data_IF_053305537266
#
_entry.id   IF_053305537266
#
_cell.length_a   1.000
_cell.length_b   1.000
_cell.length_c   1.000
_cell.angle_alpha   90.00
_cell.angle_beta   90.00
_cell.angle_gamma   90.00
#
_symmetry.space_group_name_H-M   'P 1'
#
loop_
_entity.id
_entity.type
_entity.pdbx_description
1 polymer ?
#
# COMPACT_ATOMS: atom_id res chain seq x y z
N UNK A 1 -0.35 9.39 -24.87
CA UNK A 1 0.63 8.32 -24.96
C UNK A 1 0.17 6.78 -25.20
N UNK A 2 -0.60 7.03 -24.28
CA UNK A 2 -1.47 5.57 -23.76
C UNK A 2 -2.59 5.22 -24.96
N UNK A 3 -3.31 5.96 -25.68
CA UNK A 3 -4.32 5.93 -26.71
C UNK A 3 -3.68 5.50 -27.77
N UNK A 4 -2.25 5.74 -28.06
CA UNK A 4 -1.77 4.95 -29.74
C UNK A 4 -0.96 3.84 -29.36
N UNK A 5 -1.14 2.86 -27.95
CA UNK A 5 -0.75 1.53 -27.62
C UNK A 5 -1.72 0.77 -27.18
N UNK A 6 -2.25 0.44 -28.50
CA UNK A 6 -3.42 -0.54 -28.56
C UNK A 6 -2.70 -2.10 -28.44
N UNK A 7 -2.99 -3.37 -27.22
CA UNK A 7 -2.68 -4.43 -27.49
C UNK A 7 -3.44 -5.02 -28.75
N UNK A 8 -2.07 -5.96 -29.54
CA UNK A 8 -2.52 -7.03 -30.40
C UNK A 8 -4.21 -8.02 -29.36
N UNK A 9 -5.00 -7.84 -30.02
CA UNK A 9 -6.11 -8.20 -29.92
C UNK A 9 -5.71 -9.97 -29.26
N UNK A 10 -5.34 -10.51 -30.54
CA UNK A 10 -4.65 -12.13 -30.10
C UNK A 10 -3.64 -12.69 -29.41
N UNK A 11 -3.14 -11.28 -28.91
CA UNK A 11 -1.71 -11.72 -27.55
C UNK A 11 -2.26 -11.59 -26.66
N UNK A 12 -1.60 -11.99 -25.35
CA UNK A 12 -1.85 -11.51 -24.04
C UNK A 12 -0.92 -10.03 -23.76
N UNK A 13 -1.61 -9.81 -23.25
CA UNK A 13 -1.00 -7.91 -22.84
C UNK A 13 -0.89 -7.68 -21.71
N UNK A 14 0.25 -7.66 -21.29
CA UNK A 14 0.50 -6.72 -19.70
C UNK A 14 1.24 -5.45 -19.87
N UNK A 15 0.70 -4.29 -18.84
CA UNK A 15 0.86 -3.17 -18.90
C UNK A 15 1.94 -2.65 -17.85
N UNK A 16 2.79 -2.06 -17.32
CA UNK A 16 3.02 -1.77 -15.98
C UNK A 16 3.43 -0.40 -16.56
N UNK A 17 2.82 0.27 -15.22
CA UNK A 17 3.00 2.01 -14.99
C UNK A 17 3.13 2.38 -14.05
N UNK A 18 3.53 3.75 -13.62
CA UNK A 18 3.77 4.07 -12.47
C UNK A 18 3.08 5.49 -12.53
N UNK A 19 1.85 5.61 -12.13
CA UNK A 19 1.15 6.48 -12.19
C UNK A 19 -0.33 6.47 -11.63
N UNK A 20 -1.05 7.74 -10.97
CA UNK A 20 -2.03 7.67 -10.12
C UNK A 20 -3.11 7.45 -10.82
N UNK A 21 -4.44 6.86 -10.50
CA UNK A 21 -5.17 6.51 -11.58
C UNK A 21 -6.83 6.60 -10.32
N UNK A 22 -7.17 7.39 -11.25
CA UNK A 22 -8.67 8.07 -10.97
C UNK A 22 -9.84 6.68 -9.69
N UNK A 23 -9.71 7.00 -8.36
CA UNK A 23 -10.69 6.26 -7.88
C UNK A 23 -9.91 5.18 -7.02
N UNK A 24 -8.55 5.32 -7.28
CA UNK A 24 -7.43 4.83 -6.18
C UNK A 24 -7.68 5.56 -4.80
N UNK A 25 -7.27 5.10 -3.90
CA UNK A 25 -6.75 5.43 -2.40
C UNK A 25 -5.92 5.78 -2.03
N UNK A 26 -5.08 7.44 -2.09
CA UNK A 26 -4.33 7.45 -1.94
C UNK A 26 -3.75 7.33 0.20
N UNK A 27 -2.83 7.30 0.85
CA UNK A 27 -2.24 7.36 2.29
C UNK A 27 -2.08 9.00 2.51
N UNK A 28 -1.30 9.20 3.73
CA UNK A 28 -0.98 10.61 3.95
C UNK A 28 0.50 10.19 3.80
N UNK A 29 1.11 9.52 3.77
CA UNK A 29 2.72 9.25 2.86
C UNK A 29 2.83 9.20 1.38
N UNK A 30 1.96 9.67 0.93
CA UNK A 30 2.32 9.90 -0.94
C UNK A 30 1.51 11.34 -1.22
N UNK A 31 2.64 12.42 -1.74
CA UNK A 31 1.52 13.70 -2.19
C UNK A 31 0.73 13.64 -3.00
N UNK A 32 -0.01 13.94 -2.93
CA UNK A 32 -1.27 14.18 -3.89
C UNK A 32 -0.67 15.04 -4.94
N UNK A 33 -1.13 14.53 -5.98
CA UNK A 33 -0.45 15.85 -6.93
C UNK A 33 -1.11 17.22 -6.77
N UNK A 34 -0.05 17.83 -7.04
CA UNK A 34 -0.57 19.28 -6.74
C UNK A 34 -1.51 19.72 -8.03
N UNK A 35 -2.49 19.65 -8.77
CA UNK A 35 -2.92 20.69 -9.63
C UNK A 35 -4.26 19.53 -10.13
N UNK A 36 -4.38 18.14 -9.68
CA UNK A 36 -5.76 17.54 -10.13
C UNK A 36 -5.46 16.73 -11.52
N UNK A 37 -4.33 17.34 -12.12
CA UNK A 37 -3.96 17.13 -13.86
C UNK A 37 -3.53 15.72 -14.00
N UNK A 38 -3.11 14.90 -12.72
CA UNK A 38 -2.22 13.63 -13.06
C UNK A 38 -3.01 12.75 -12.65
N UNK A 39 -3.92 12.74 -12.61
CA UNK A 39 -4.74 11.10 -12.65
C UNK A 39 -5.38 10.53 -13.57
N UNK A 40 -5.17 9.41 -13.98
CA UNK A 40 -5.40 8.56 -15.25
C UNK A 40 -6.61 8.09 -15.27
N UNK A 41 -8.02 8.10 -16.08
CA UNK A 41 -8.94 7.22 -16.03
C UNK A 41 -8.68 5.77 -16.38
N UNK A 42 -9.24 4.83 -15.41
CA UNK A 42 -8.71 3.85 -15.43
C UNK A 42 -9.66 3.10 -16.89
N UNK A 43 -10.40 3.73 -17.38
CA UNK A 43 -11.12 3.10 -18.73
C UNK A 43 -9.75 2.72 -19.71
N UNK A 44 -8.25 4.04 -19.38
CA UNK A 44 -7.38 3.80 -20.36
C UNK A 44 -7.02 2.74 -20.43
N UNK A 45 -6.97 1.71 -19.43
CA UNK A 45 -5.96 0.25 -19.44
C UNK A 45 -6.64 -0.78 -19.68
N UNK A 46 -8.42 -0.43 -20.43
CA UNK A 46 -9.36 -1.50 -20.68
C UNK A 46 -8.82 -2.97 -21.68
N UNK A 47 -8.20 -2.47 -22.34
CA UNK A 47 -7.16 -3.32 -23.57
C UNK A 47 -6.28 -4.29 -23.38
N UNK A 48 -5.62 -3.84 -21.56
CA UNK A 48 -4.34 -4.83 -21.09
C UNK A 48 -5.49 -5.83 -20.46
N UNK A 49 -4.71 -7.07 -20.32
CA UNK A 49 -5.37 -8.32 -19.80
C UNK A 49 -5.13 -8.29 -18.28
N UNK A 50 -3.56 -7.49 -17.74
CA UNK A 50 -3.41 -7.06 -16.62
C UNK A 50 -2.69 -5.91 -16.67
N UNK A 51 -2.79 -5.04 -16.08
CA UNK A 51 -2.27 -3.98 -15.26
C UNK A 51 -1.44 -3.74 -14.17
N UNK A 52 -0.28 -3.59 -14.27
CA UNK A 52 0.73 -3.57 -12.96
C UNK A 52 1.26 -2.34 -12.30
N UNK A 53 0.43 -1.25 -11.50
CA UNK A 53 0.87 -0.38 -10.86
C UNK A 53 1.38 -0.16 -9.88
N UNK A 54 2.34 0.98 -9.99
CA UNK A 54 3.44 1.75 -9.21
C UNK A 54 2.78 2.89 -8.72
N UNK A 55 3.21 3.74 -7.48
CA UNK A 55 2.91 4.80 -7.47
C UNK A 55 2.23 5.42 -6.00
N UNK A 56 1.48 4.06 -5.86
CA UNK A 56 0.81 4.27 -4.46
C UNK A 56 1.57 3.07 -3.68
N UNK A 57 1.42 3.15 -2.10
CA UNK A 57 2.04 2.30 -1.28
C UNK A 57 1.23 1.03 -1.22
N UNK A 58 0.06 1.12 -0.59
CA UNK A 58 -1.12 0.58 -0.55
C UNK A 58 -1.46 -0.59 -1.45
N UNK A 59 -1.55 -1.80 -1.50
CA UNK A 59 -2.07 -3.52 -2.26
C UNK A 59 -3.56 -2.88 -2.53
N UNK A 60 -3.75 -2.33 -3.42
CA UNK A 60 -5.09 -2.25 -3.90
C UNK A 60 -5.11 -2.54 -5.58
N UNK A 61 -6.81 -2.19 -5.59
CA UNK A 61 -7.30 -2.66 -7.13
C UNK A 61 -7.65 -1.46 -7.46
N UNK A 62 -8.28 -0.82 -8.51
CA UNK A 62 -8.76 -0.17 -9.10
C UNK A 62 -9.87 -0.56 -10.27
N UNK A 63 -11.23 -0.43 -9.83
CA UNK A 63 -12.29 -1.24 -10.46
C UNK A 63 -12.35 -2.55 -10.49
N UNK A 64 -11.04 -3.06 -11.66
CA UNK A 64 -11.16 -4.59 -11.56
C UNK A 64 -9.53 -5.04 -10.85
N UNK A 65 -9.44 -6.72 -10.96
CA UNK A 65 -9.07 -6.96 -10.17
C UNK A 65 -7.61 -6.73 -10.76
N UNK A 66 -7.60 -7.29 -12.06
CA UNK A 66 -6.51 -7.09 -13.05
C UNK A 66 -6.24 -5.33 -13.35
N UNK A 67 -6.89 -4.56 -12.57
CA UNK A 67 -5.76 -3.38 -12.56
C UNK A 67 -5.93 -3.15 -11.05
N UNK A 68 -4.26 -3.15 -10.92
CA UNK A 68 -4.03 -3.26 -9.41
C UNK A 68 -2.49 -2.52 -9.03
N UNK A 69 -2.78 -2.10 -7.73
CA UNK A 69 -1.38 -2.02 -7.07
C UNK A 69 -0.86 -2.76 -6.69
N UNK A 70 0.33 -3.43 -6.47
CA UNK A 70 1.12 -4.12 -5.54
C UNK A 70 1.60 -3.69 -4.27
N UNK A 71 1.28 -2.26 -3.97
CA UNK A 71 2.32 -1.44 -2.89
C UNK A 71 3.54 -1.49 -2.92
N UNK A 72 4.30 -0.92 -1.70
CA UNK A 72 5.52 -1.03 -1.20
C UNK A 72 5.78 -1.99 -0.51
N UNK A 73 7.01 -2.97 -0.37
CA UNK A 73 7.37 -3.94 -0.03
C UNK A 73 7.44 -3.92 1.75
N UNK A 74 7.89 -2.95 1.83
CA UNK A 74 7.66 -2.30 3.54
C UNK A 74 7.04 -1.11 3.78
N UNK A 75 6.62 -0.97 5.13
CA UNK A 75 5.68 0.22 5.67
C UNK A 75 7.09 1.20 5.74
N UNK A 76 6.92 2.65 4.53
CA UNK A 76 7.54 4.10 4.65
C UNK A 76 6.68 5.30 5.84
N UNK A 77 5.77 5.11 6.00
CA UNK A 77 5.61 5.98 7.12
C UNK A 77 4.20 4.69 8.31
N UNK A 78 4.22 5.74 9.44
CA UNK A 78 3.06 5.41 10.30
C UNK A 78 2.16 5.23 10.10
N UNK A 79 1.19 6.12 9.15
CA UNK A 79 0.02 6.39 8.40
C UNK A 79 -0.33 4.54 7.42
N UNK A 80 0.86 4.22 7.41
CA UNK A 80 1.01 2.55 6.82
C UNK A 80 0.65 1.66 7.83
N UNK A 81 1.03 1.66 8.80
CA UNK A 81 0.52 0.75 10.25
C UNK A 81 -0.53 -0.22 10.21
N UNK A 82 -1.47 0.11 9.54
CA UNK A 82 -2.73 -0.69 9.41
C UNK A 82 -2.57 -1.82 7.99
N UNK A 83 -1.68 -1.21 7.57
CA UNK A 83 -1.45 -1.98 5.88
C UNK A 83 -0.54 -3.07 5.80
N UNK A 84 -1.25 -4.47 5.14
CA UNK A 84 -0.36 -5.53 5.36
C UNK A 84 0.48 -5.55 3.46
N UNK A 85 1.79 -5.16 3.53
CA UNK A 85 2.20 -5.64 2.67
C UNK A 85 2.46 -7.11 2.58
N UNK A 86 2.39 -7.19 0.84
CA UNK A 86 2.61 -7.97 -0.22
C UNK A 86 3.40 -7.87 -1.43
N UNK A 87 3.79 -9.45 -1.85
CA UNK A 87 3.78 -9.70 -3.33
C UNK A 87 2.54 -10.31 -3.97
N UNK A 88 2.39 -9.54 -5.37
CA UNK A 88 1.38 -10.34 -5.73
C UNK A 88 1.98 -11.23 -7.20
N UNK A 89 1.56 -11.85 -7.53
CA UNK A 89 1.89 -12.87 -8.29
C UNK A 89 0.89 -13.19 -9.42
N UNK A 90 1.22 -13.20 -10.52
CA UNK A 90 0.15 -12.72 -11.49
C UNK A 90 0.40 -14.15 -12.79
N UNK A 91 -0.24 -15.30 -12.74
CA UNK A 91 -0.54 -16.22 -14.20
C UNK A 91 -1.05 -15.95 -15.07
N UNK A 92 -0.69 -15.71 -16.37
CA UNK A 92 -1.47 -15.23 -17.43
C UNK A 92 -1.67 -16.67 -17.86
N UNK A 93 -3.02 -17.46 -17.76
CA UNK A 93 -3.25 -18.75 -19.11
C UNK A 93 -3.46 -18.02 -20.79
N UNK A 94 -4.82 -18.82 -21.07
CA UNK A 94 -5.31 -18.14 -22.40
C UNK A 94 -5.35 -16.72 -22.39
N UNK A 95 -5.56 -15.78 -23.28
CA UNK A 95 -5.88 -14.37 -23.97
C UNK A 95 -6.97 -14.56 -22.93
N UNK A 96 -7.03 -13.38 -21.92
CA UNK A 96 -8.06 -13.22 -20.85
C UNK A 96 -8.52 -13.62 -19.96
N UNK A 97 -7.50 -14.63 -19.77
CA UNK A 97 -7.60 -15.41 -18.24
C UNK A 97 -6.29 -15.02 -17.31
N UNK A 98 -6.78 -14.48 -16.24
CA UNK A 98 -5.57 -13.86 -15.26
C UNK A 98 -5.72 -14.40 -14.11
N UNK A 99 -4.71 -15.46 -13.77
CA UNK A 99 -5.62 -15.75 -11.84
C UNK A 99 -4.06 -14.85 -10.95
N UNK A 100 -4.73 -14.09 -9.83
CA UNK A 100 -3.90 -13.39 -8.99
C UNK A 100 -3.91 -14.26 -8.10
N UNK A 101 -2.95 -14.06 -7.01
CA UNK A 101 -2.65 -14.41 -5.87
C UNK A 101 -1.50 -13.17 -5.13
N UNK A 102 -1.83 -13.35 -3.96
CA UNK A 102 -0.88 -12.87 -2.95
C UNK A 102 -0.34 -13.48 -1.70
N UNK A 103 1.13 -13.29 -1.53
CA UNK A 103 1.82 -13.24 -0.53
C UNK A 103 2.24 -12.12 0.51
N UNK A 104 1.97 -12.40 1.77
CA UNK A 104 2.32 -10.98 2.86
C UNK A 104 3.43 -11.40 2.76
N UNK A 105 4.10 -10.35 2.83
CA UNK A 105 5.17 -9.87 3.56
C UNK A 105 5.34 -9.40 5.14
N UNK A 106 6.82 -10.12 5.17
CA UNK A 106 6.88 -10.00 6.57
C UNK A 106 8.29 -9.25 7.17
N UNK A 107 8.19 -8.23 7.72
CA UNK A 107 8.94 -7.22 7.60
C UNK A 107 10.25 -7.57 9.33
N UNK A 108 11.41 -7.67 8.75
CA UNK A 108 12.39 -7.81 9.75
C UNK A 108 11.99 -6.71 11.18
N UNK A 109 11.62 -6.04 11.08
CA UNK A 109 11.20 -4.70 11.96
C UNK A 109 10.09 -4.26 11.26
N UNK A 110 8.95 -4.25 11.96
CA UNK A 110 7.42 -3.75 11.99
C UNK A 110 7.79 -2.49 12.14
N UNK A 111 6.61 -1.34 11.55
CA UNK A 111 5.87 -0.40 12.24
C UNK A 111 5.15 -0.11 13.06
N UNK A 112 4.93 -0.46 13.89
CA UNK A 112 3.33 -0.52 15.10
C UNK A 112 2.96 1.20 15.44
N UNK A 113 1.89 1.07 16.02
CA UNK A 113 1.39 2.58 16.34
C UNK A 113 0.77 1.80 17.69
N UNK A 114 1.41 2.40 18.68
CA UNK A 114 0.78 2.10 19.97
C UNK A 114 0.08 3.78 20.58
N UNK A 115 -0.95 2.80 21.49
CA UNK A 115 -1.51 4.59 22.37
C UNK A 115 -2.38 4.19 23.35
N UNK A 116 -2.30 4.98 24.42
CA UNK A 116 -2.39 4.68 25.95
C UNK A 116 -1.67 5.36 26.61
N UNK A 117 -2.20 5.38 28.35
CA UNK A 117 -1.51 6.48 29.17
C UNK A 117 -0.13 5.39 29.13
N UNK A 118 0.55 6.75 29.87
CA UNK A 118 1.95 6.51 30.30
C UNK A 118 2.24 4.95 31.28
N UNK A 119 1.14 5.16 32.43
CA UNK A 119 1.01 3.78 32.93
C UNK A 119 0.92 2.43 31.88
N UNK A 120 0.17 2.40 30.80
CA UNK A 120 -0.42 1.51 30.57
C UNK A 120 0.80 0.83 29.49
N UNK A 121 1.61 2.19 28.54
CA UNK A 121 2.26 1.94 27.89
C UNK A 121 3.37 1.64 28.24
N UNK A 122 4.06 1.55 29.76
CA UNK A 122 5.20 1.73 30.52
C UNK A 122 4.88 -0.31 31.26
N UNK A 123 3.94 -0.90 31.58
CA UNK A 123 3.86 -2.12 32.03
C UNK A 123 4.38 -2.70 31.33
N UNK A 124 5.45 -3.76 31.92
CA UNK A 124 6.40 -5.19 30.99
C UNK A 124 5.34 -5.83 30.70
N UNK A 125 4.25 -6.44 31.00
CA UNK A 125 3.38 -7.54 30.74
C UNK A 125 2.56 -7.47 29.20
N UNK A 126 2.46 -5.49 28.70
CA UNK A 126 2.03 -5.48 27.61
C UNK A 126 3.64 -6.01 26.16
N UNK A 127 4.01 -5.42 26.37
CA UNK A 127 5.53 -6.36 25.23
C UNK A 127 6.14 -7.60 25.78
N UNK A 128 6.09 -7.69 27.50
CA UNK A 128 6.60 -9.48 26.91
C UNK A 128 6.40 -10.03 26.54
N UNK A 129 7.54 -11.14 25.60
CA UNK A 129 6.88 -11.83 24.23
C UNK A 129 6.30 -11.55 22.86
N UNK A 130 6.66 -9.95 22.61
CA UNK A 130 6.24 -9.26 21.29
C UNK A 130 7.92 -8.71 21.22
N UNK A 131 7.36 -8.44 19.56
CA UNK A 131 9.00 -7.96 19.33
C UNK A 131 9.43 -6.68 19.56
N UNK A 132 10.43 -6.70 20.71
CA UNK A 132 10.97 -5.53 20.85
C UNK A 132 11.96 -4.59 20.27
N UNK A 133 11.92 -4.82 18.88
CA UNK A 133 12.79 -4.55 17.80
C UNK A 133 11.90 -3.56 16.41
N UNK A 134 11.01 -3.57 16.62
CA UNK A 134 10.13 -2.89 16.14
C UNK A 134 9.74 -0.98 16.47
N UNK A 135 10.15 -0.66 15.04
CA UNK A 135 9.44 0.75 15.26
C UNK A 135 8.43 1.09 15.85
N UNK A 136 8.56 1.77 17.05
CA UNK A 136 6.82 2.33 17.33
C UNK A 136 6.64 4.10 17.17
N UNK A 137 5.15 4.39 16.82
CA UNK A 137 4.91 4.97 17.16
C UNK A 137 3.57 5.22 18.13
N UNK A 138 4.15 6.16 19.47
CA UNK A 138 3.30 6.52 20.79
C UNK A 138 2.65 7.31 20.76
N UNK A 139 1.27 7.05 20.93
CA UNK A 139 0.63 8.20 21.45
C UNK A 139 0.19 8.15 22.82
N UNK A 140 0.43 8.83 23.67
CA UNK A 140 0.12 9.21 25.27
C UNK A 140 -1.33 9.88 25.26
N UNK A 141 -2.02 9.53 26.24
CA UNK A 141 -3.67 9.74 26.28
C UNK A 141 -3.93 10.46 27.56
N UNK A 142 -2.69 10.86 28.31
CA UNK A 142 -3.06 11.47 29.53
C UNK A 142 -3.04 12.99 29.88
N UNK A 143 -3.69 13.47 30.49
CA UNK A 143 -4.55 14.75 30.31
C UNK A 143 -3.01 15.71 30.60
N UNK A 144 -2.34 15.17 31.43
CA UNK A 144 -1.11 15.92 31.92
C UNK A 144 0.48 15.34 31.44
N UNK A 145 0.63 15.49 30.81
CA UNK A 145 2.12 14.67 30.42
C UNK A 145 3.53 15.99 31.56
N UNK A 146 3.25 15.11 32.54
CA UNK A 146 4.45 15.91 33.63
C UNK A 146 5.33 16.76 33.13
N UNK A 147 5.74 17.90 32.90
CA UNK A 147 7.23 18.46 33.13
C UNK A 147 8.14 17.90 33.60
N UNK A 148 8.92 17.54 32.51
CA UNK A 148 10.33 16.73 32.99
C UNK A 148 10.83 18.08 33.42
N UNK A 149 11.28 17.95 34.63
CA UNK A 149 12.36 18.79 35.34
C UNK A 149 13.98 18.69 34.88
N UNK A 150 14.27 19.07 34.03
CA UNK A 150 15.53 19.03 34.16
C UNK A 150 16.57 19.89 35.03
#
# INVERSE_FOLDING_TARGET
MLRHCVPDPGHRSVLVAHQFVAGAAACESEEPSVGGVDSVDAALFDAFDYVALGHLHSPQKVGRETLRYCGTPLKYSFSEVGQQKSATFVELGAKGKVHITTAPLTPRHDLRGLRGSYMELTDRSRYEGTTVHDYLHITLTDEQIGRAHV
#
